data_IF_128883559472
#
_entry.id   IF_128883559472
#
_cell.length_a   1.000
_cell.length_b   1.000
_cell.length_c   1.000
_cell.angle_alpha   90.00
_cell.angle_beta   90.00
_cell.angle_gamma   90.00
#
_symmetry.space_group_name_H-M   'P 1'
#
loop_
_entity.id
_entity.type
_entity.pdbx_description
1 polymer ?
#
# COMPACT_ATOMS: atom_id res chain seq x y z
N UNK A 1 18.81 8.97 -3.61
CA UNK A 1 18.04 7.36 -3.44
C UNK A 1 16.99 7.85 -4.56
N UNK A 2 16.39 6.65 -5.48
CA UNK A 2 15.44 7.09 -6.23
C UNK A 2 14.31 6.06 -5.26
N UNK A 3 13.17 6.93 -5.39
CA UNK A 3 12.33 6.35 -4.78
C UNK A 3 11.32 5.78 -5.72
N UNK A 4 10.49 4.39 -5.19
CA UNK A 4 8.93 4.35 -6.06
C UNK A 4 8.26 5.45 -6.38
N UNK A 5 7.24 5.18 -7.68
CA UNK A 5 6.25 6.00 -8.07
C UNK A 5 5.08 5.62 -7.59
N UNK A 6 4.08 6.55 -7.01
CA UNK A 6 3.04 5.83 -6.38
C UNK A 6 2.29 5.52 -7.89
N UNK A 7 0.66 4.75 -7.87
CA UNK A 7 -0.13 5.03 -8.85
C UNK A 7 -0.32 5.95 -9.66
N UNK A 8 -0.09 7.69 -9.12
CA UNK A 8 0.01 8.62 -9.59
C UNK A 8 0.49 9.10 -10.40
N UNK A 9 1.39 8.35 -10.85
CA UNK A 9 3.02 8.84 -10.96
C UNK A 9 3.72 10.23 -10.11
N UNK A 10 3.25 9.77 -8.48
CA UNK A 10 4.10 11.27 -7.87
C UNK A 10 5.23 10.08 -7.13
N UNK A 11 6.77 10.25 -6.86
CA UNK A 11 7.39 9.85 -6.04
C UNK A 11 7.32 9.81 -4.82
N UNK A 12 6.97 8.50 -4.16
CA UNK A 12 6.97 8.55 -2.46
C UNK A 12 8.20 9.25 -1.96
N UNK A 13 8.00 10.47 -0.87
CA UNK A 13 8.95 11.25 -0.77
C UNK A 13 9.64 10.55 0.86
N UNK A 14 9.11 9.42 1.48
CA UNK A 14 9.15 9.18 2.61
C UNK A 14 9.42 7.30 2.93
N UNK A 15 10.09 7.03 3.83
CA UNK A 15 10.03 5.83 4.66
C UNK A 15 8.81 4.92 5.47
N UNK A 16 7.53 5.90 4.93
CA UNK A 16 6.34 5.20 5.60
C UNK A 16 5.13 4.93 4.39
N UNK A 17 4.63 4.27 4.73
CA UNK A 17 3.65 3.85 3.46
C UNK A 17 2.30 3.41 4.18
N UNK A 18 1.63 4.50 3.21
CA UNK A 18 -0.04 4.74 3.63
C UNK A 18 -1.24 3.75 3.02
N UNK A 19 -2.13 3.46 3.20
CA UNK A 19 -3.03 2.51 1.98
C UNK A 19 -3.50 3.09 1.21
N UNK A 20 -3.31 4.84 0.81
CA UNK A 20 -3.45 5.17 -0.18
C UNK A 20 -2.19 5.23 -1.41
N UNK A 21 -1.10 5.05 -1.11
CA UNK A 21 0.00 4.26 -1.48
C UNK A 21 -0.17 3.83 -2.40
N UNK A 22 -1.11 2.37 -2.29
CA UNK A 22 -1.24 1.43 -3.04
C UNK A 22 -2.04 1.47 -3.99
N UNK A 23 -1.55 0.98 -5.67
CA UNK A 23 -2.62 0.78 -6.50
C UNK A 23 -3.63 -0.20 -6.44
N UNK A 24 -5.10 0.22 -6.09
CA UNK A 24 -6.03 -0.59 -6.66
C UNK A 24 -6.22 -1.15 -8.09
N UNK A 25 -6.45 -2.41 -8.14
CA UNK A 25 -6.73 -3.57 -7.42
C UNK A 25 -5.20 -4.32 -6.87
N UNK A 26 -4.65 -3.67 -7.14
CA UNK A 26 -2.91 -4.78 -6.77
C UNK A 26 -2.54 -5.06 -5.08
N UNK A 27 -3.88 -4.99 -4.16
CA UNK A 27 -3.63 -5.43 -3.01
C UNK A 27 -4.44 -7.00 -2.93
N UNK A 28 -3.94 -7.40 -1.20
CA UNK A 28 -4.45 -8.47 -0.80
C UNK A 28 -4.81 -7.95 0.43
N UNK A 29 -5.60 -8.22 1.06
CA UNK A 29 -6.35 -7.38 2.22
C UNK A 29 -6.82 -8.96 3.25
N UNK A 30 -5.76 -8.87 4.22
CA UNK A 30 -6.44 -10.35 5.47
C UNK A 30 -6.56 -10.17 6.60
N UNK A 31 -7.68 -9.97 7.03
CA UNK A 31 -8.59 -9.75 8.07
C UNK A 31 -7.97 -10.48 9.60
N UNK A 32 -8.03 -9.92 10.69
CA UNK A 32 -7.57 -10.71 11.67
C UNK A 32 -7.65 -10.21 13.12
N UNK A 33 -8.09 -10.84 13.97
CA UNK A 33 -8.61 -10.18 15.64
C UNK A 33 -7.57 -10.67 16.38
N UNK A 34 -7.86 -9.90 17.57
CA UNK A 34 -6.86 -9.72 18.67
C UNK A 34 -7.91 -10.42 19.84
N UNK A 35 -7.25 -11.87 19.79
CA UNK A 35 -8.50 -12.23 21.13
C UNK A 35 -8.55 -12.11 22.10
N UNK A 36 -7.64 -10.88 22.89
CA UNK A 36 -7.22 -10.02 24.20
C UNK A 36 -7.78 -9.24 23.97
N UNK A 37 -7.95 -8.44 23.39
CA UNK A 37 -8.31 -6.57 23.12
C UNK A 37 -9.69 -6.36 22.23
N UNK A 38 -10.07 -7.53 21.46
CA UNK A 38 -11.47 -7.56 20.40
C UNK A 38 -10.97 -6.77 19.92
N UNK A 39 -9.80 -6.27 19.50
CA UNK A 39 -9.30 -5.24 18.51
C UNK A 39 -9.64 -5.84 17.07
N UNK A 40 -10.03 -5.66 15.62
CA UNK A 40 -10.07 -6.42 14.86
C UNK A 40 -9.31 -5.20 13.63
N UNK A 41 -8.18 -5.86 13.39
CA UNK A 41 -7.18 -4.83 11.97
C UNK A 41 -7.13 -6.18 10.89
N UNK A 42 -6.19 -5.14 9.65
CA UNK A 42 -6.24 -6.01 8.24
C UNK A 42 -5.10 -5.54 7.96
N UNK A 43 -4.29 -6.84 7.36
CA UNK A 43 -2.69 -6.85 7.02
C UNK A 43 -3.00 -6.62 5.30
N UNK A 44 -2.94 -4.71 4.91
CA UNK A 44 -3.14 -5.02 3.76
C UNK A 44 -1.60 -4.78 2.71
N UNK A 45 -1.08 -5.98 1.74
CA UNK A 45 0.05 -5.71 1.02
C UNK A 45 -0.37 -5.74 -0.37
N UNK A 46 0.57 -5.23 -0.72
CA UNK A 46 0.49 -4.80 -2.80
C UNK A 46 1.56 -4.15 -3.34
N UNK A 47 1.50 -4.36 -4.43
CA UNK A 47 2.41 -3.57 -5.42
C UNK A 47 2.24 -2.29 -4.89
N UNK A 48 3.39 -1.41 -4.07
CA UNK A 48 3.35 0.03 -4.23
C UNK A 48 3.71 1.04 -5.03
N UNK A 49 4.44 0.62 -5.97
CA UNK A 49 5.21 1.47 -7.59
C UNK A 49 6.14 0.45 -8.17
N UNK A 50 6.81 1.33 -8.91
CA UNK A 50 7.88 0.63 -9.70
C UNK A 50 9.24 1.29 -9.63
N UNK A 51 10.81 1.12 -9.28
CA UNK A 51 11.75 2.00 -10.00
C UNK A 51 11.86 1.71 -11.63
N UNK A 52 12.45 2.42 -12.04
CA UNK A 52 12.02 2.58 -13.35
C UNK A 52 13.50 3.16 -13.80
N UNK A 53 14.26 2.43 -15.01
CA UNK A 53 15.95 3.31 -15.72
C UNK A 53 15.91 2.88 -16.55
N UNK A 54 16.61 3.10 -17.37
CA UNK A 54 16.80 2.87 -18.77
C UNK A 54 18.63 2.90 -19.13
N UNK A 55 18.71 2.05 -19.17
CA UNK A 55 20.55 1.20 -19.75
C UNK A 55 20.44 -0.07 -20.82
N UNK A 56 21.34 1.02 -21.50
CA UNK A 56 21.33 0.08 -23.25
C UNK A 56 20.39 -0.18 -24.06
N UNK A 57 19.07 1.18 -24.00
CA UNK A 57 18.35 1.10 -24.91
C UNK A 57 17.13 0.12 -24.45
N UNK A 58 17.11 -0.81 -23.51
CA UNK A 58 16.02 -1.17 -22.47
C UNK A 58 15.35 -0.68 -21.12
N UNK A 59 14.57 -0.48 -21.55
CA UNK A 59 13.93 -0.22 -19.71
C UNK A 59 13.91 -1.21 -18.76
N UNK A 60 14.69 -0.58 -17.65
CA UNK A 60 14.49 -2.16 -16.37
C UNK A 60 13.18 -1.54 -15.60
N UNK A 61 12.51 -2.53 -15.09
CA UNK A 61 11.18 -2.10 -14.05
C UNK A 61 11.78 -3.01 -12.74
N UNK A 62 11.86 -2.11 -11.72
CA UNK A 62 11.95 -2.88 -10.59
C UNK A 62 10.55 -2.58 -9.54
N UNK A 63 9.48 -3.73 -9.91
CA UNK A 63 8.11 -3.46 -8.73
C UNK A 63 8.90 -3.31 -7.12
N UNK A 64 8.45 -2.43 -6.50
CA UNK A 64 8.41 -2.71 -5.31
C UNK A 64 7.13 -2.76 -4.43
N UNK A 65 7.13 -3.95 -3.65
CA UNK A 65 6.08 -4.32 -2.77
C UNK A 65 6.27 -4.23 -1.56
N UNK A 66 5.22 -3.33 -0.48
CA UNK A 66 4.99 -3.82 1.02
C UNK A 66 3.80 -4.07 1.61
N UNK A 67 4.32 -3.38 2.35
CA UNK A 67 3.07 -3.81 3.49
C UNK A 67 2.43 -2.81 4.68
N UNK A 68 1.01 -2.88 4.67
CA UNK A 68 0.82 -2.36 6.24
C UNK A 68 -0.32 -2.79 6.84
N UNK A 69 -0.60 -2.42 7.88
CA UNK A 69 -1.82 -3.07 8.79
C UNK A 69 -2.74 -1.86 9.43
N UNK A 70 -3.74 -1.85 9.31
CA UNK A 70 -4.53 -0.81 9.43
C UNK A 70 -5.79 -1.46 10.17
N UNK A 71 -6.98 -0.24 10.59
CA UNK A 71 -8.30 -0.99 11.65
C UNK A 71 -9.00 -1.65 10.51
N UNK A 72 -9.54 -2.37 10.83
CA UNK A 72 -10.53 -3.30 10.30
C UNK A 72 -11.92 -2.41 10.60
N UNK A 73 -12.04 -1.12 10.36
CA UNK A 73 -13.38 -0.79 10.70
C UNK A 73 -14.02 -0.45 9.18
N UNK A 74 -15.14 -0.90 8.74
CA UNK A 74 -16.38 -0.84 7.81
C UNK A 74 -16.46 0.65 8.08
N UNK A 75 -16.10 1.29 7.12
CA UNK A 75 -16.43 2.76 6.92
C UNK A 75 -17.89 3.14 6.61
N UNK A 76 -18.87 2.33 6.56
CA UNK A 76 -20.22 2.08 6.05
C UNK A 76 -20.65 2.84 7.82
N UNK A 77 -20.27 3.28 8.59
CA UNK A 77 -20.59 3.54 9.67
C UNK A 77 -20.50 5.02 10.27
N UNK A 78 -20.25 6.08 9.29
CA UNK A 78 -20.35 7.44 9.66
C UNK A 78 -21.20 7.72 8.08
N UNK A 79 -22.11 8.26 8.74
CA UNK A 79 -23.46 8.86 8.19
C UNK A 79 -24.56 8.87 8.87
N UNK A 80 -24.73 8.67 10.41
CA UNK A 80 -26.01 9.23 11.03
C UNK A 80 -25.48 10.17 12.58
N UNK A 81 -25.33 11.35 12.12
CA UNK A 81 -25.92 12.21 13.01
C UNK A 81 -26.00 13.97 13.12
#
# INVERSE_FOLDING_TARGET
>A
MDFPYDRTGSAIHQYDINFDDFPPPGTVEVPFKFTDTNQSLKLIAGFIGANQDISDNEAIISPVIGWSIVDDDDDSTKNSD
#
